data_IF_557477741599
#
_entry.id   IF_557477741599
#
_cell.length_a   1.000
_cell.length_b   1.000
_cell.length_c   1.000
_cell.angle_alpha   90.00
_cell.angle_beta   90.00
_cell.angle_gamma   90.00
#
_symmetry.space_group_name_H-M   'P 1'
#
loop_
_entity.id
_entity.type
_entity.pdbx_description
1 polymer ?
#
# COMPACT_ATOMS: atom_id res chain seq x y z
N UNK A 1 30.57 -15.43 -82.82
CA UNK A 1 30.50 -14.40 -82.02
C UNK A 1 29.84 -13.47 -81.58
N UNK A 2 29.28 -13.31 -80.12
CA UNK A 2 28.61 -12.94 -79.36
C UNK A 2 29.19 -12.11 -78.34
N UNK A 3 29.07 -11.14 -78.41
CA UNK A 3 29.19 -10.08 -76.80
C UNK A 3 29.45 -8.80 -76.81
N UNK A 4 28.55 -7.76 -76.22
CA UNK A 4 28.79 -6.66 -75.50
C UNK A 4 27.61 -6.32 -75.32
N UNK A 5 27.26 -6.31 -73.62
CA UNK A 5 27.68 -5.19 -72.59
C UNK A 5 26.38 -4.33 -72.13
N UNK A 6 25.73 -5.00 -71.05
CA UNK A 6 24.72 -4.23 -70.71
C UNK A 6 25.61 -4.00 -69.05
N UNK A 7 25.75 -2.44 -69.05
CA UNK A 7 25.83 -2.02 -67.85
C UNK A 7 24.43 -1.20 -67.39
N UNK A 8 24.12 -1.62 -66.07
CA UNK A 8 23.19 -1.64 -65.39
C UNK A 8 23.79 -1.09 -63.75
N UNK A 9 23.07 0.47 -63.36
CA UNK A 9 23.35 1.06 -62.28
C UNK A 9 23.58 0.16 -61.18
N UNK A 10 23.95 0.94 -60.64
CA UNK A 10 24.55 0.65 -58.57
C UNK A 10 24.05 1.87 -58.31
N UNK A 11 22.79 2.36 -57.78
CA UNK A 11 22.36 2.78 -56.61
C UNK A 11 20.81 2.46 -56.54
N UNK A 12 21.35 1.54 -54.87
CA UNK A 12 20.06 1.21 -54.19
C UNK A 12 21.24 0.54 -52.84
N UNK A 13 21.60 1.35 -52.23
CA UNK A 13 22.03 0.53 -50.75
C UNK A 13 21.86 1.82 -49.49
N UNK A 14 22.02 3.07 -50.12
CA UNK A 14 22.23 4.54 -48.58
C UNK A 14 21.10 4.11 -47.59
N UNK A 15 19.60 4.12 -48.41
CA UNK A 15 18.39 4.44 -47.36
C UNK A 15 18.21 3.47 -46.23
N UNK A 16 18.33 2.26 -46.74
CA UNK A 16 18.19 1.23 -45.85
C UNK A 16 19.31 1.01 -44.48
N UNK A 17 20.50 1.58 -45.09
CA UNK A 17 21.86 1.44 -44.06
C UNK A 17 21.43 2.83 -43.03
N UNK A 18 20.85 3.96 -43.76
CA UNK A 18 20.88 5.50 -42.73
C UNK A 18 19.38 4.67 -41.60
N UNK A 19 18.39 4.25 -42.44
CA UNK A 19 17.27 3.70 -41.35
C UNK A 19 17.80 2.64 -40.22
N UNK A 20 18.53 1.93 -40.81
CA UNK A 20 18.94 0.92 -39.48
C UNK A 20 19.69 1.53 -38.87
N UNK A 21 20.51 2.82 -38.60
CA UNK A 21 21.30 3.71 -37.91
C UNK A 21 20.50 4.10 -37.25
N UNK A 22 19.60 4.90 -37.64
CA UNK A 22 18.57 5.78 -37.12
C UNK A 22 17.65 5.02 -35.91
N UNK A 23 17.62 4.24 -36.31
CA UNK A 23 16.56 3.03 -35.68
C UNK A 23 17.42 2.51 -33.97
N UNK A 24 18.89 2.39 -34.49
CA UNK A 24 19.79 1.64 -33.50
C UNK A 24 20.51 2.82 -32.34
N UNK A 25 20.08 4.30 -33.40
CA UNK A 25 20.51 5.14 -31.78
C UNK A 25 19.49 5.66 -31.04
N UNK A 26 18.11 5.48 -31.83
CA UNK A 26 17.01 5.96 -31.03
C UNK A 26 16.99 4.66 -29.89
N UNK A 27 17.07 3.63 -30.37
CA UNK A 27 16.52 2.61 -29.51
C UNK A 27 17.81 2.36 -28.18
N UNK A 28 19.02 3.00 -28.47
CA UNK A 28 19.73 3.58 -27.49
C UNK A 28 19.74 4.85 -26.20
N UNK A 29 19.27 5.46 -27.12
CA UNK A 29 18.86 6.42 -26.36
C UNK A 29 17.75 6.25 -25.60
N UNK A 30 16.60 6.02 -25.94
CA UNK A 30 15.40 5.68 -25.55
C UNK A 30 15.96 4.58 -23.98
N UNK A 31 16.81 3.66 -24.72
CA UNK A 31 17.48 2.92 -23.26
C UNK A 31 18.18 3.62 -22.21
N UNK A 32 19.16 4.38 -22.40
CA UNK A 32 19.99 5.30 -21.51
C UNK A 32 18.78 6.51 -21.08
N UNK A 33 17.52 6.63 -21.27
CA UNK A 33 16.36 7.49 -20.36
C UNK A 33 15.78 6.54 -19.80
N UNK A 34 15.25 5.21 -19.90
CA UNK A 34 15.29 4.49 -19.16
C UNK A 34 15.50 4.30 -18.06
N UNK A 35 17.23 4.01 -18.00
CA UNK A 35 18.11 3.86 -17.18
C UNK A 35 18.29 4.86 -15.87
N UNK A 36 18.00 6.07 -16.38
CA UNK A 36 17.62 7.44 -15.53
C UNK A 36 16.40 7.27 -14.74
N UNK A 37 15.14 7.05 -15.12
CA UNK A 37 14.25 6.96 -15.00
C UNK A 37 14.29 5.60 -13.80
N UNK A 38 14.83 4.52 -14.10
CA UNK A 38 14.32 3.31 -12.71
C UNK A 38 15.41 3.76 -11.45
N UNK A 39 16.77 4.67 -12.17
CA UNK A 39 17.54 4.99 -11.28
C UNK A 39 17.19 6.11 -10.38
N UNK A 40 16.48 6.89 -10.64
CA UNK A 40 15.76 7.61 -10.03
C UNK A 40 14.48 7.33 -8.77
N UNK A 41 13.47 6.59 -9.97
CA UNK A 41 12.64 5.81 -8.91
C UNK A 41 13.55 4.91 -7.79
N UNK A 42 14.08 4.28 -8.30
CA UNK A 42 15.17 3.40 -7.32
C UNK A 42 15.79 4.43 -6.41
N UNK A 43 15.95 5.26 -6.61
CA UNK A 43 16.83 6.39 -5.11
C UNK A 43 15.66 6.97 -4.36
N UNK A 44 14.32 7.01 -5.18
CA UNK A 44 13.24 7.79 -4.55
C UNK A 44 12.41 6.40 -3.51
N UNK A 45 12.58 5.15 -3.49
CA UNK A 45 12.28 4.14 -3.03
C UNK A 45 12.61 3.46 -1.96
N UNK A 46 14.15 3.87 -2.41
CA UNK A 46 15.37 3.71 -1.10
C UNK A 46 15.07 5.05 0.16
N UNK A 47 14.86 5.75 0.01
CA UNK A 47 14.71 7.22 0.86
C UNK A 47 13.27 7.02 1.74
N UNK A 48 11.94 6.56 0.40
CA UNK A 48 10.92 6.16 1.90
C UNK A 48 10.98 5.39 2.40
N UNK A 49 12.21 3.86 2.15
CA UNK A 49 11.97 2.44 3.47
C UNK A 49 13.23 3.41 4.51
N UNK A 50 14.07 4.28 4.42
CA UNK A 50 14.29 4.80 5.70
C UNK A 50 13.58 5.34 6.61
N UNK A 51 13.33 4.58 7.41
CA UNK A 51 12.80 4.78 9.19
C UNK A 51 12.73 5.99 9.55
N UNK A 52 13.40 7.22 9.76
CA UNK A 52 13.32 8.54 10.17
C UNK A 52 13.92 9.52 8.80
N UNK A 53 12.67 9.40 7.76
CA UNK A 53 12.78 10.69 6.38
C UNK A 53 12.43 11.47 7.54
N UNK A 54 13.09 12.92 7.06
CA UNK A 54 12.31 14.39 7.51
C UNK A 54 11.42 14.71 6.71
N UNK A 55 10.35 15.30 7.04
CA UNK A 55 9.38 16.30 6.38
C UNK A 55 9.85 16.61 5.17
N UNK A 56 10.91 17.09 5.24
CA UNK A 56 11.57 17.93 4.26
C UNK A 56 12.12 16.97 3.18
N UNK A 57 12.44 16.01 3.48
CA UNK A 57 12.86 15.13 2.38
C UNK A 57 11.84 14.59 2.15
N UNK A 58 10.98 13.72 2.70
CA UNK A 58 9.49 13.16 2.21
C UNK A 58 8.54 14.24 1.15
N UNK A 59 9.02 15.64 1.35
CA UNK A 59 8.18 16.23 0.35
C UNK A 59 9.57 16.67 -0.62
N UNK A 60 10.30 16.48 -0.79
CA UNK A 60 11.08 16.80 -2.07
C UNK A 60 11.03 15.36 -2.64
N UNK A 61 10.53 13.90 -2.11
CA UNK A 61 10.10 12.93 -2.68
C UNK A 61 8.75 13.53 -4.20
N UNK A 62 7.96 14.01 -3.54
CA UNK A 62 6.91 14.64 -4.27
C UNK A 62 7.13 15.74 -5.77
N UNK A 63 8.26 16.38 -5.02
CA UNK A 63 8.76 16.98 -6.70
C UNK A 63 9.92 16.62 -7.17
N UNK A 64 10.29 15.58 -7.20
CA UNK A 64 11.53 14.33 -7.72
C UNK A 64 10.27 13.52 -8.87
N UNK A 65 9.42 13.08 -8.28
CA UNK A 65 8.45 12.32 -8.68
C UNK A 65 7.34 13.27 -10.26
N UNK A 66 7.11 14.48 -9.52
CA UNK A 66 6.83 15.41 -10.67
C UNK A 66 7.44 15.62 -12.06
N UNK A 67 9.03 15.87 -11.17
CA UNK A 67 9.53 16.59 -12.30
C UNK A 67 10.21 15.22 -12.76
N UNK A 68 10.22 13.96 -12.72
CA UNK A 68 10.29 12.83 -13.78
C UNK A 68 9.56 12.46 -14.48
N UNK A 69 8.17 12.11 -13.97
CA UNK A 69 6.79 12.99 -14.76
C UNK A 69 6.65 13.74 -15.91
N UNK A 70 7.02 14.97 -15.92
CA UNK A 70 7.17 16.07 -16.42
C UNK A 70 8.14 16.40 -17.73
N UNK A 71 9.19 15.63 -17.22
CA UNK A 71 10.21 15.59 -18.13
C UNK A 71 10.46 14.64 -19.23
N UNK A 72 9.18 13.03 -19.19
CA UNK A 72 9.29 11.90 -19.22
C UNK A 72 8.48 11.57 -19.77
N UNK A 73 7.39 12.65 -20.55
CA UNK A 73 5.95 12.56 -20.97
C UNK A 73 5.27 11.01 -21.61
N UNK A 74 6.42 10.26 -22.22
CA UNK A 74 6.29 9.12 -22.91
C UNK A 74 6.91 8.10 -22.35
N UNK A 75 6.83 7.83 -20.55
CA UNK A 75 7.07 6.77 -19.73
C UNK A 75 6.26 5.85 -20.18
N UNK A 76 6.81 4.09 -19.77
CA UNK A 76 6.06 3.37 -19.89
C UNK A 76 5.02 3.28 -18.90
N UNK A 77 3.74 2.52 -19.03
CA UNK A 77 2.78 3.00 -17.60
C UNK A 77 2.95 1.86 -16.49
N UNK A 78 4.11 1.28 -16.67
CA UNK A 78 4.58 0.53 -15.24
C UNK A 78 5.35 1.50 -14.72
N UNK A 79 6.05 2.21 -15.30
CA UNK A 79 6.78 3.34 -14.39
C UNK A 79 6.10 4.71 -14.46
N UNK A 80 5.23 5.00 -14.85
CA UNK A 80 3.64 6.02 -14.27
C UNK A 80 3.44 5.46 -12.91
N UNK A 81 2.71 3.59 -12.85
CA UNK A 81 2.62 3.40 -12.28
C UNK A 81 3.46 3.62 -10.69
N UNK A 82 4.85 2.83 -10.92
CA UNK A 82 5.49 3.12 -9.50
C UNK A 82 5.76 4.91 -9.28
N UNK A 83 5.68 5.66 -10.28
CA UNK A 83 6.05 6.61 -10.03
C UNK A 83 4.93 7.39 -9.34
N UNK A 84 3.62 7.10 -9.52
CA UNK A 84 2.35 7.41 -8.88
C UNK A 84 2.07 6.95 -7.42
N UNK A 85 2.60 5.32 -7.21
CA UNK A 85 2.54 4.39 -6.36
C UNK A 85 3.39 5.42 -5.16
N UNK A 86 5.04 5.54 -5.36
CA UNK A 86 5.75 6.56 -4.54
C UNK A 86 5.37 7.96 -3.97
N UNK A 87 4.64 8.46 -5.10
CA UNK A 87 4.21 9.66 -4.81
C UNK A 87 2.93 9.48 -3.66
N UNK A 88 2.40 8.74 -3.90
CA UNK A 88 0.92 8.47 -3.26
C UNK A 88 1.64 8.46 -1.73
N UNK A 89 2.69 7.47 -1.42
CA UNK A 89 3.24 7.02 -0.31
C UNK A 89 3.56 8.39 0.59
N UNK A 90 4.80 8.99 -0.49
CA UNK A 90 4.97 9.89 0.28
C UNK A 90 4.18 11.19 0.74
N UNK A 91 2.86 11.40 -0.03
CA UNK A 91 1.67 12.15 0.23
C UNK A 91 1.48 12.00 1.49
N UNK A 92 1.17 10.49 1.67
CA UNK A 92 -0.08 10.05 2.82
C UNK A 92 0.83 10.12 4.29
N UNK A 93 2.17 9.17 3.70
CA UNK A 93 3.60 9.56 5.29
C UNK A 93 3.12 10.86 6.05
N UNK A 94 3.18 12.02 4.61
CA UNK A 94 3.24 13.82 5.12
C UNK A 94 1.79 14.03 5.70
N UNK A 95 0.64 13.38 5.17
CA UNK A 95 -0.06 13.53 5.67
C UNK A 95 -0.73 12.80 7.22
N UNK A 96 -0.31 11.72 7.39
CA UNK A 96 -0.61 11.48 9.06
C UNK A 96 0.50 11.73 9.98
N UNK A 97 1.88 12.08 9.25
CA UNK A 97 2.72 12.96 10.25
C UNK A 97 2.16 14.16 10.97
N UNK A 98 1.37 15.16 10.08
CA UNK A 98 0.77 16.55 10.43
C UNK A 98 -1.23 16.64 10.68
N UNK A 99 -1.84 14.95 10.22
CA UNK A 99 -3.26 15.30 10.28
C UNK A 99 -3.33 15.98 9.22
N UNK A 100 -3.05 16.44 7.80
CA UNK A 100 -3.09 17.19 6.91
C UNK A 100 -4.30 16.56 6.21
N UNK A 101 -5.44 17.06 5.94
CA UNK A 101 -6.76 16.28 5.13
C UNK A 101 -6.38 16.57 3.20
N UNK A 102 -5.52 17.77 3.33
CA UNK A 102 -5.30 18.04 2.32
C UNK A 102 -4.37 17.85 1.32
N UNK A 103 -2.97 17.33 2.26
CA UNK A 103 -1.92 16.13 1.83
C UNK A 103 -2.36 14.81 1.76
N UNK A 104 -3.65 14.67 2.50
CA UNK A 104 -4.36 13.29 2.10
C UNK A 104 -4.86 12.92 1.20
N UNK A 105 -6.36 13.98 0.73
CA UNK A 105 -6.41 14.21 -0.55
C UNK A 105 -5.86 14.19 -1.51
N UNK A 106 -4.81 14.45 -1.39
CA UNK A 106 -3.41 14.64 -2.79
C UNK A 106 -2.88 13.23 -2.78
N UNK A 107 -2.79 12.41 -2.03
CA UNK A 107 -2.19 11.50 -1.68
C UNK A 107 -3.18 10.18 -2.42
N UNK A 108 -4.71 9.98 -2.26
CA UNK A 108 -5.93 9.63 -2.90
C UNK A 108 -6.19 9.73 -3.91
N UNK A 109 -5.66 11.31 -4.70
CA UNK A 109 -5.73 11.61 -6.13
C UNK A 109 -4.47 10.83 -6.74
N UNK A 110 -3.45 9.99 -5.95
CA UNK A 110 -2.36 9.77 -6.96
C UNK A 110 -2.69 7.76 -7.03
N UNK A 111 -3.16 7.46 -5.72
CA UNK A 111 -3.63 6.25 -6.00
C UNK A 111 -4.93 6.11 -6.97
N UNK A 112 -5.66 7.03 -6.93
CA UNK A 112 -6.74 6.91 -8.02
C UNK A 112 -6.36 7.27 -9.19
N UNK A 113 -5.42 7.83 -9.64
CA UNK A 113 -4.49 8.33 -10.70
C UNK A 113 -4.23 6.72 -11.53
N UNK A 114 -3.31 5.93 -10.47
CA UNK A 114 -3.01 4.66 -10.56
C UNK A 114 -4.20 3.68 -10.85
N UNK A 115 -4.83 3.71 -10.60
CA UNK A 115 -5.96 3.25 -10.84
C UNK A 115 -6.66 3.14 -11.86
N UNK A 116 -6.68 4.05 -12.02
CA UNK A 116 -7.15 4.26 -13.62
C UNK A 116 -6.02 4.50 -14.82
N UNK A 117 -4.89 4.38 -14.43
CA UNK A 117 -3.73 3.99 -15.17
C UNK A 117 -3.81 2.38 -15.76
N UNK A 118 -4.37 1.95 -14.21
CA UNK A 118 -4.00 0.08 -14.91
C UNK A 118 -5.19 -0.50 -14.92
N UNK A 119 -6.48 0.10 -15.07
CA UNK A 119 -7.72 -0.29 -15.76
C UNK A 119 -8.29 0.05 -17.16
N UNK A 120 -7.12 0.87 -17.67
CA UNK A 120 -6.76 1.18 -18.99
C UNK A 120 -6.19 -0.47 -20.17
N UNK A 121 -5.89 -1.05 -18.73
CA UNK A 121 -4.72 -2.23 -19.83
C UNK A 121 -5.65 -3.53 -19.79
N UNK A 122 -6.92 -3.04 -19.62
CA UNK A 122 -8.13 -4.20 -19.82
C UNK A 122 -8.16 -5.82 -19.19
N UNK A 123 -7.34 -5.54 -18.15
CA UNK A 123 -7.14 -6.25 -17.22
C UNK A 123 -7.86 -6.33 -15.69
N UNK A 124 -8.63 -6.55 -15.21
CA UNK A 124 -9.53 -6.47 -14.13
C UNK A 124 -8.58 -6.65 -12.84
N UNK A 125 -7.59 -7.41 -12.46
CA UNK A 125 -6.46 -7.34 -11.94
C UNK A 125 -5.80 -6.94 -11.64
N UNK A 126 -5.28 -6.21 -12.43
CA UNK A 126 -4.10 -5.38 -13.05
C UNK A 126 -3.99 -4.19 -11.76
N UNK A 127 -5.39 -3.60 -11.22
CA UNK A 127 -5.69 -2.48 -10.20
C UNK A 127 -5.34 -3.28 -9.42
N UNK A 128 -5.40 -4.68 -8.72
CA UNK A 128 -5.20 -5.04 -7.51
C UNK A 128 -3.71 -5.41 -7.54
N UNK A 129 -3.18 -5.95 -8.85
CA UNK A 129 -1.69 -6.00 -8.77
C UNK A 129 -0.86 -4.90 -8.97
N UNK A 130 -1.54 -3.48 -9.20
CA UNK A 130 -0.50 -2.63 -9.26
C UNK A 130 -0.49 -2.00 -7.66
N UNK A 131 -1.56 -1.94 -7.01
CA UNK A 131 -1.23 -0.53 -5.59
C UNK A 131 -1.17 -1.97 -4.60
N UNK A 132 -1.72 -3.69 -4.88
CA UNK A 132 -1.49 -4.24 -3.61
C UNK A 132 -1.77 -3.70 -2.35
N UNK A 133 -2.20 -4.71 -1.61
CA UNK A 133 -2.66 -4.42 0.16
C UNK A 133 -1.99 -3.18 0.70
N UNK A 134 -0.78 -2.84 0.32
CA UNK A 134 -0.33 -1.73 1.01
C UNK A 134 -0.81 -0.50 0.52
N UNK A 135 -0.83 -0.07 -1.04
CA UNK A 135 -1.27 0.80 -1.74
C UNK A 135 -3.21 1.04 -1.22
N UNK A 136 -3.83 0.01 -1.34
CA UNK A 136 -5.07 -0.39 -1.03
C UNK A 136 -5.29 0.62 0.18
N UNK A 137 -4.22 -0.01 2.03
CA UNK A 137 -4.28 0.36 3.17
C UNK A 137 -3.88 2.01 3.25
N UNK A 138 -2.79 2.23 2.39
CA UNK A 138 -2.20 3.56 2.68
C UNK A 138 -3.49 4.66 1.52
N UNK A 139 -4.31 4.63 1.02
CA UNK A 139 -5.29 5.19 0.23
C UNK A 139 -6.17 5.10 1.09
N UNK A 140 -6.96 3.97 2.06
CA UNK A 140 -7.73 4.02 3.12
C UNK A 140 -7.40 4.64 3.92
N UNK A 141 -6.27 4.98 4.59
CA UNK A 141 -5.80 5.73 5.46
C UNK A 141 -5.99 7.22 5.35
N UNK A 142 -5.32 7.36 4.11
CA UNK A 142 -5.61 8.84 3.87
C UNK A 142 -7.01 9.45 3.33
N UNK A 143 -7.94 8.59 2.70
CA UNK A 143 -9.31 8.84 3.24
C UNK A 143 -9.67 9.28 4.29
N UNK A 144 -9.73 8.25 5.28
CA UNK A 144 -9.62 8.53 6.88
C UNK A 144 -9.99 9.39 7.38
N UNK A 145 -8.54 10.06 6.95
CA UNK A 145 -7.94 11.53 7.48
C UNK A 145 -9.10 12.42 6.71
N UNK A 146 -9.08 12.38 5.24
CA UNK A 146 -10.36 13.45 4.83
C UNK A 146 -11.63 13.37 5.55
N UNK A 147 -11.91 12.22 5.88
CA UNK A 147 -13.47 11.94 6.43
C UNK A 147 -13.65 12.54 7.70
N UNK A 148 -12.67 12.12 8.48
CA UNK A 148 -12.16 12.82 9.72
C UNK A 148 -12.86 13.97 10.05
N UNK A 149 -12.00 14.89 9.41
CA UNK A 149 -11.70 16.67 9.12
C UNK A 149 -12.99 16.69 8.38
N UNK A 150 -13.33 16.37 7.16
CA UNK A 150 -14.70 16.84 6.99
C UNK A 150 -16.18 16.41 7.44
N UNK A 151 -15.74 15.68 8.21
CA UNK A 151 -17.14 14.88 8.92
C UNK A 151 -18.16 14.27 7.61
N UNK A 152 -17.13 13.50 6.63
CA UNK A 152 -18.02 12.92 5.14
C UNK A 152 -18.22 11.27 5.46
N UNK A 153 -19.48 11.41 5.74
CA UNK A 153 -19.98 9.70 5.48
C UNK A 153 -19.75 8.43 4.23
N UNK A 154 -19.77 10.02 3.49
CA UNK A 154 -19.37 9.15 1.75
C UNK A 154 -17.40 9.11 1.76
N UNK A 155 -17.01 9.86 2.11
CA UNK A 155 -15.82 9.61 2.32
C UNK A 155 -15.37 8.39 3.05
N UNK A 156 -15.54 8.55 4.71
CA UNK A 156 -15.65 7.39 5.39
C UNK A 156 -15.90 6.03 4.75
N UNK A 157 -17.09 6.19 4.11
CA UNK A 157 -17.50 4.57 3.09
C UNK A 157 -16.34 4.41 2.13
N UNK A 158 -15.85 5.46 1.56
CA UNK A 158 -14.66 4.90 0.61
C UNK A 158 -13.35 4.25 1.29
N UNK A 159 -12.72 4.92 2.73
CA UNK A 159 -12.01 4.71 2.97
C UNK A 159 -12.04 3.26 3.52
N UNK A 160 -13.30 2.57 4.32
CA UNK A 160 -13.43 1.62 4.62
C UNK A 160 -13.60 0.56 3.61
N UNK A 161 -13.84 0.85 2.50
CA UNK A 161 -14.15 0.24 1.13
C UNK A 161 -12.39 -0.04 0.86
N UNK A 162 -11.41 0.96 0.60
CA UNK A 162 -10.16 0.28 0.61
C UNK A 162 -9.44 -0.44 1.73
N UNK A 163 -9.63 -0.69 2.50
CA UNK A 163 -9.24 -1.30 3.75
C UNK A 163 -9.65 -3.11 3.41
N UNK A 164 -10.91 -2.76 3.50
CA UNK A 164 -11.86 -4.17 2.80
C UNK A 164 -11.05 -4.52 1.65
N UNK A 165 -10.72 -3.54 0.41
CA UNK A 165 -10.15 -4.63 -0.40
C UNK A 165 -8.71 -4.97 -0.02
N UNK A 166 -7.61 -4.04 0.41
CA UNK A 166 -6.37 -4.31 0.70
C UNK A 166 -6.56 -5.94 1.66
N UNK A 167 -7.33 -6.27 2.72
CA UNK A 167 -7.65 -7.54 3.21
C UNK A 167 -7.85 -8.56 2.29
N UNK A 168 -8.59 -8.02 0.98
CA UNK A 168 -8.83 -9.50 -0.24
C UNK A 168 -7.66 -9.32 -0.86
N UNK A 169 -6.82 -8.38 -1.21
CA UNK A 169 -5.78 -8.64 -2.04
C UNK A 169 -4.97 -9.68 -1.62
N UNK A 170 -4.48 -9.34 -0.18
CA UNK A 170 -3.76 -10.91 0.57
C UNK A 170 -4.11 -11.98 0.76
N UNK A 171 -5.43 -11.73 0.47
CA UNK A 171 -5.92 -13.44 0.78
C UNK A 171 -6.95 -13.83 1.89
N UNK A 172 -6.85 -12.22 3.15
CA UNK A 172 -6.97 -12.27 4.17
C UNK A 172 -6.22 -13.24 5.21
N UNK A 173 -4.95 -13.31 5.34
CA UNK A 173 -3.92 -13.97 5.99
C UNK A 173 -2.95 -12.81 6.36
N UNK A 174 -2.92 -12.12 6.20
CA UNK A 174 -1.43 -10.86 6.92
C UNK A 174 -2.61 -10.08 7.83
N UNK A 175 -1.60 -10.20 8.91
CA UNK A 175 -2.21 -9.68 10.27
C UNK A 175 -2.28 -8.20 10.19
N UNK A 176 -1.04 -7.80 9.93
CA UNK A 176 -1.12 -6.16 9.43
C UNK A 176 -2.78 -5.30 9.15
N UNK A 177 -2.50 -5.86 7.62
CA UNK A 177 -4.11 -5.04 6.79
C UNK A 177 -5.00 -5.44 7.57
N UNK A 178 -5.73 -7.33 8.41
CA UNK A 178 -6.62 -6.99 8.78
C UNK A 178 -7.16 -5.90 10.05
N UNK A 179 -5.38 -5.81 10.48
CA UNK A 179 -5.77 -4.99 11.88
C UNK A 179 -5.58 -3.27 12.03
N UNK A 180 -5.25 -3.38 10.27
CA UNK A 180 -5.53 -1.33 10.34
C UNK A 180 -7.22 -1.54 9.50
N UNK A 181 -7.55 -2.34 9.47
CA UNK A 181 -8.76 -2.49 8.61
C UNK A 181 -9.71 -2.87 10.22
N UNK A 182 -9.78 -3.12 11.02
CA UNK A 182 -9.96 -2.97 12.28
C UNK A 182 -10.21 -1.78 13.39
N UNK A 183 -9.04 -1.28 12.95
CA UNK A 183 -8.60 0.50 13.63
C UNK A 183 -9.54 1.30 13.38
N UNK A 184 -9.02 0.98 11.67
CA UNK A 184 -10.54 2.09 10.84
C UNK A 184 -11.97 1.81 10.46
N UNK A 185 -12.51 0.45 11.15
CA UNK A 185 -13.64 0.28 11.65
C UNK A 185 -14.15 1.00 12.92
N UNK A 186 -13.13 0.92 13.95
CA UNK A 186 -13.00 1.61 14.96
C UNK A 186 -13.56 2.95 15.18
N UNK A 187 -12.28 3.53 14.44
CA UNK A 187 -12.68 4.94 14.28
C UNK A 187 -13.49 5.34 13.53
N UNK A 188 -14.19 4.68 12.55
CA UNK A 188 -14.86 4.80 11.87
C UNK A 188 -16.48 4.97 12.46
N UNK A 189 -16.64 4.05 13.16
CA UNK A 189 -17.45 4.19 14.88
C UNK A 189 -17.31 5.21 15.16
N UNK A 190 -16.85 5.53 15.80
CA UNK A 190 -16.40 6.95 16.38
C UNK A 190 -16.94 8.25 15.80
N UNK A 191 -16.11 8.27 14.46
CA UNK A 191 -17.20 9.12 13.73
C UNK A 191 -18.36 8.99 13.30
N UNK A 192 -19.23 8.36 13.21
CA UNK A 192 -20.20 8.25 13.01
C UNK A 192 -21.24 8.53 13.64
N UNK A 193 -20.80 8.40 15.29
CA UNK A 193 -21.49 8.85 16.54
C UNK A 193 -21.22 10.28 16.63
N UNK A 194 -20.82 10.84 15.69
CA UNK A 194 -21.05 12.71 15.81
C UNK A 194 -21.81 13.04 14.71
N UNK A 195 -21.85 12.06 13.62
CA UNK A 195 -22.65 12.49 11.97
C UNK A 195 -24.11 11.71 12.16
N UNK A 196 -24.71 10.90 12.79
CA UNK A 196 -25.79 10.56 12.57
C UNK A 196 -27.24 10.66 13.62
N UNK A 197 -28.40 10.53 13.14
CA UNK A 197 -29.14 10.87 14.04
C UNK A 197 -29.45 9.27 14.98
N UNK A 198 -29.07 8.35 14.54
CA UNK A 198 -29.14 6.71 14.97
C UNK A 198 -27.33 5.84 15.75
N UNK A 199 -26.82 7.04 16.48
CA UNK A 199 -25.95 7.54 16.52
C UNK A 199 -25.28 5.68 17.05
N UNK A 200 -25.89 5.69 18.16
CA UNK A 200 -25.71 4.33 19.39
C UNK A 200 -25.35 2.85 18.01
N UNK A 201 -26.92 2.91 17.38
CA UNK A 201 -26.66 2.02 16.55
C UNK A 201 -25.87 1.91 15.32
N UNK A 202 -25.80 2.71 14.97
CA UNK A 202 -24.87 2.54 13.74
C UNK A 202 -23.68 2.47 14.25
N UNK A 203 -23.25 3.36 15.59
CA UNK A 203 -21.68 2.92 15.95
C UNK A 203 -21.55 1.47 16.27
N UNK A 204 -22.49 0.85 16.93
CA UNK A 204 -22.56 -0.29 17.29
C UNK A 204 -22.29 -1.44 16.27
N UNK A 205 -22.90 -1.07 14.93
CA UNK A 205 -22.44 -1.93 14.17
C UNK A 205 -21.28 -1.85 13.34
N UNK A 206 -20.57 -0.70 14.11
CA UNK A 206 -18.75 -0.28 13.10
C UNK A 206 -18.07 -1.26 14.43
N UNK A 207 -18.10 -1.19 15.66
CA UNK A 207 -17.80 -1.87 16.76
C UNK A 207 -17.93 -3.56 16.62
N UNK A 208 -19.07 -3.80 16.35
CA UNK A 208 -19.46 -5.41 16.16
C UNK A 208 -18.65 -6.17 14.94
N UNK A 209 -18.31 -5.12 13.66
CA UNK A 209 -17.15 -5.64 12.59
C UNK A 209 -15.76 -5.47 13.06
N UNK A 210 -15.84 -4.61 14.26
CA UNK A 210 -14.33 -4.22 14.47
C UNK A 210 -14.04 -5.74 15.26
N UNK A 211 -14.71 -6.14 16.33
CA UNK A 211 -14.56 -7.20 17.12
C UNK A 211 -14.39 -8.72 16.28
N UNK A 212 -15.22 -8.29 15.43
CA UNK A 212 -15.07 -9.56 14.21
C UNK A 212 -14.04 -9.99 13.45
N UNK A 213 -13.15 -9.16 13.33
CA UNK A 213 -11.62 -8.88 12.86
C UNK A 213 -10.92 -9.33 13.92
N UNK A 214 -11.30 -8.76 15.12
CA UNK A 214 -10.57 -8.90 15.88
C UNK A 214 -10.08 -10.18 16.29
N UNK A 215 -11.15 -11.27 16.08
CA UNK A 215 -11.57 -12.58 16.37
C UNK A 215 -10.51 -13.36 15.01
N UNK A 216 -10.58 -12.74 13.88
CA UNK A 216 -9.45 -13.36 12.79
C UNK A 216 -8.53 -13.14 13.32
N UNK A 217 -7.60 -11.95 13.93
CA UNK A 217 -6.78 -11.93 14.06
C UNK A 217 -5.51 -12.71 14.95
N UNK A 218 -7.01 -12.72 16.17
CA UNK A 218 -6.04 -14.05 16.97
C UNK A 218 -6.18 -15.48 16.27
N UNK A 219 -6.90 -15.76 15.23
CA UNK A 219 -7.13 -17.20 14.38
C UNK A 219 -5.79 -16.64 14.06
N UNK A 220 -5.02 -15.69 13.46
CA UNK A 220 -3.79 -15.62 12.26
C UNK A 220 -2.38 -15.91 13.29
N UNK A 221 -3.10 -15.45 14.69
CA UNK A 221 -1.44 -15.31 15.35
C UNK A 221 -1.28 -16.75 15.96
N UNK A 222 -2.72 -17.64 16.74
CA UNK A 222 -2.37 -18.54 17.04
C UNK A 222 -2.00 -19.67 15.80
N UNK A 223 -2.13 -19.34 14.49
CA UNK A 223 -1.66 -20.06 13.58
C UNK A 223 -0.36 -19.73 13.65
N UNK A 224 0.34 -19.02 13.82
CA UNK A 224 1.02 -17.89 13.53
C UNK A 224 2.39 -18.73 14.56
N UNK A 225 1.57 -18.75 15.46
CA UNK A 225 2.70 -19.30 16.79
C UNK A 225 2.67 -20.71 17.36
N UNK A 226 2.02 -21.40 16.37
CA UNK A 226 2.03 -22.74 16.31
C UNK A 226 3.04 -23.52 15.42
N UNK A 227 3.37 -22.41 14.43
CA UNK A 227 4.55 -23.17 13.00
C UNK A 227 6.32 -23.27 13.93
N UNK A 228 6.65 -24.90 13.93
CA UNK A 228 7.94 -24.82 14.38
C UNK A 228 8.81 -23.88 13.88
N UNK A 229 9.51 -23.63 14.66
CA UNK A 229 10.83 -22.22 14.58
C UNK A 229 11.84 -22.87 12.91
N UNK A 230 11.67 -24.07 12.97
CA UNK A 230 12.25 -25.26 11.61
C UNK A 230 11.39 -25.45 10.59
N UNK A 231 11.11 -24.37 9.73
CA UNK A 231 11.50 -24.92 8.63
C UNK A 231 12.45 -24.38 7.56
N UNK A 232 13.72 -23.86 8.58
CA UNK A 232 15.16 -23.76 8.63
C UNK A 232 16.16 -24.64 7.85
N UNK A 233 15.37 -26.00 7.33
CA UNK A 233 16.54 -27.06 6.96
C UNK A 233 16.54 -27.87 5.59
N UNK A 234 16.41 -26.66 4.94
CA UNK A 234 16.95 -26.77 3.26
C UNK A 234 18.23 -26.26 3.55
N UNK A 235 19.02 -28.07 3.44
CA UNK A 235 20.49 -28.43 2.79
C UNK A 235 21.10 -26.65 2.07
N UNK A 236 21.58 -26.41 2.10
CA UNK A 236 22.90 -25.46 1.56
C UNK A 236 24.07 -25.39 1.61
N UNK A 237 24.89 -26.36 1.54
CA UNK A 237 26.06 -26.55 1.34
C UNK A 237 26.16 -25.06 0.38
N UNK A 238 27.55 -24.20 0.52
CA UNK A 238 27.90 -22.62 -0.40
C UNK A 238 27.58 -22.15 -0.31
N UNK A 239 26.98 -20.90 0.88
CA UNK A 239 27.40 -19.67 0.59
C UNK A 239 26.61 -18.90 -0.40
N UNK A 240 26.09 -18.32 0.61
CA UNK A 240 25.52 -16.78 0.94
C UNK A 240 23.95 -16.75 1.86
N UNK A 241 24.46 -16.14 2.95
CA UNK A 241 23.82 -15.89 3.74
C UNK A 241 23.18 -14.65 3.74
N UNK A 242 21.73 -14.49 2.64
CA UNK A 242 20.96 -13.58 2.57
C UNK A 242 20.20 -13.42 4.40
N UNK A 243 20.39 -12.43 4.91
CA UNK A 243 19.63 -12.35 5.85
C UNK A 243 18.14 -12.33 5.57
N UNK A 244 17.26 -13.31 5.37
CA UNK A 244 16.15 -13.01 5.35
C UNK A 244 15.42 -12.94 6.22
N UNK A 245 15.44 -11.41 6.34
CA UNK A 245 14.44 -10.41 7.33
C UNK A 245 13.16 -11.42 8.17
N UNK A 246 13.22 -11.05 9.29
CA UNK A 246 12.67 -11.02 10.94
C UNK A 246 11.50 -10.48 10.56
N UNK A 247 11.24 -9.68 9.46
CA UNK A 247 10.38 -8.60 9.60
C UNK A 247 9.07 -8.55 9.04
N UNK A 248 8.39 -10.04 8.43
CA UNK A 248 7.07 -10.33 8.11
C UNK A 248 6.69 -11.45 9.59
N UNK A 249 7.08 -11.49 10.44
CA UNK A 249 6.56 -12.37 11.80
C UNK A 249 5.59 -11.80 12.56
N UNK A 250 4.60 -12.08 12.67
CA UNK A 250 3.32 -11.57 13.73
C UNK A 250 4.11 -11.50 15.10
N UNK A 251 4.28 -10.83 15.92
CA UNK A 251 4.73 -10.42 16.85
C UNK A 251 3.88 -10.82 17.85
N UNK A 252 4.45 -10.86 19.34
CA UNK A 252 3.60 -10.90 20.46
C UNK A 252 2.87 -9.37 20.83
N UNK A 253 3.82 -8.38 20.39
CA UNK A 253 3.73 -7.19 20.24
C UNK A 253 1.95 -6.91 19.37
N UNK A 254 2.34 -7.39 17.99
CA UNK A 254 1.78 -7.18 17.60
C UNK A 254 -0.07 -7.87 17.48
N UNK A 255 -0.03 -8.71 18.35
CA UNK A 255 -1.11 -9.48 18.86
C UNK A 255 -1.20 -8.52 20.33
N UNK A 256 -0.83 -8.10 20.79
CA UNK A 256 -1.32 -7.64 22.51
C UNK A 256 -2.01 -6.47 21.82
N UNK A 257 -1.56 -5.44 20.31
CA UNK A 257 -1.73 -4.36 20.15
C UNK A 257 -3.68 -4.65 19.81
N UNK A 258 -3.58 -5.47 19.12
CA UNK A 258 -4.72 -6.96 18.53
C UNK A 258 -5.63 -6.73 19.65
N UNK A 259 -5.40 -7.00 20.64
CA UNK A 259 -6.19 -7.80 22.36
C UNK A 259 -6.73 -5.99 23.05
N UNK A 260 -5.54 -5.41 22.69
CA UNK A 260 -5.68 -3.47 22.90
C UNK A 260 -7.40 -3.41 22.71
N UNK A 261 -6.64 -3.81 21.45
CA UNK A 261 -8.26 -2.76 20.32
C UNK A 261 -9.34 -3.89 20.70
N UNK A 262 -9.07 -4.99 20.83
CA UNK A 262 -10.90 -6.00 20.95
C UNK A 262 -11.40 -5.32 22.53
N UNK A 263 -10.19 -4.76 23.44
CA UNK A 263 -10.81 -4.69 25.25
C UNK A 263 -11.35 -3.22 25.07
N UNK A 264 -10.71 -2.14 23.70
CA UNK A 264 -11.22 -0.82 23.73
C UNK A 264 -12.84 -1.07 23.42
N UNK A 265 -12.93 -1.56 22.27
CA UNK A 265 -14.08 -1.84 21.38
C UNK A 265 -15.29 -2.58 22.56
N UNK A 266 -14.78 -4.09 22.96
CA UNK A 266 -15.72 -4.62 23.83
C UNK A 266 -16.29 -3.35 25.15
N UNK A 267 -15.20 -2.68 26.22
CA UNK A 267 -15.73 -1.34 26.97
C UNK A 267 -16.84 -0.81 26.40
N UNK A 268 -16.38 0.02 25.11
CA UNK A 268 -17.23 0.31 24.68
C UNK A 268 -18.91 0.49 23.76
N UNK A 269 -18.98 -1.56 24.06
CA UNK A 269 -20.18 -1.09 23.91
C UNK A 269 -20.81 -2.18 24.63
N UNK A 270 -20.52 -2.47 26.26
CA UNK A 270 -20.52 -2.95 27.38
C UNK A 270 -21.34 -2.07 28.24
N UNK A 271 -22.38 -2.51 29.35
CA UNK A 271 -23.01 -1.90 30.34
C UNK A 271 -22.33 -1.55 31.28
N UNK A 272 -21.60 -0.16 31.64
CA UNK A 272 -21.16 0.13 32.67
C UNK A 272 -22.06 -0.42 34.12
N UNK A 273 -23.12 -0.62 34.05
CA UNK A 273 -23.97 -0.84 35.37
C UNK A 273 -23.42 -2.77 35.86
N UNK A 274 -22.52 -3.42 34.64
CA UNK A 274 -22.50 -4.57 34.60
C UNK A 274 -21.23 -4.95 34.85
N UNK A 275 -21.24 -5.99 36.11
CA UNK A 275 -19.91 -6.15 36.64
C UNK A 275 -19.15 -7.41 36.04
N UNK A 276 -20.42 -8.18 35.32
CA UNK A 276 -19.76 -9.01 34.34
C UNK A 276 -19.37 -8.79 32.76
N UNK A 277 -19.28 -7.70 32.53
CA UNK A 277 -18.84 -6.83 31.44
C UNK A 277 -17.87 -6.14 31.73
N UNK A 278 -17.98 -5.58 32.87
CA UNK A 278 -15.94 -4.93 33.64
C UNK A 278 -15.02 -6.07 33.55
N UNK A 279 -16.02 -7.22 34.25
CA UNK A 279 -14.46 -8.44 34.36
C UNK A 279 -13.95 -9.08 32.93
N UNK A 280 -15.02 -8.69 31.83
CA UNK A 280 -14.71 -9.24 30.90
C UNK A 280 -13.60 -8.47 30.17
N UNK A 281 -14.06 -7.34 30.23
CA UNK A 281 -13.21 -6.29 29.03
C UNK A 281 -12.09 -6.18 30.37
N UNK A 282 -11.93 -6.43 31.42
CA UNK A 282 -10.53 -6.01 32.29
C UNK A 282 -9.50 -7.47 31.47
N UNK A 283 -10.10 -8.77 31.83
CA UNK A 283 -9.58 -9.76 31.41
C UNK A 283 -9.20 -9.22 30.02
N UNK A 284 -9.74 -8.79 28.98
CA UNK A 284 -9.16 -8.69 27.46
C UNK A 284 -7.41 -7.60 27.52
N UNK A 285 -7.62 -6.66 28.54
CA UNK A 285 -7.04 -5.98 29.24
C UNK A 285 -5.79 -6.35 29.47
N UNK A 286 -5.74 -7.03 30.62
CA UNK A 286 -4.84 -8.33 31.25
C UNK A 286 -4.01 -9.11 30.49
N UNK A 287 -4.97 -9.88 29.20
CA UNK A 287 -4.26 -10.24 27.68
C UNK A 287 -2.96 -9.61 27.40
N UNK A 288 -3.86 -8.39 26.85
CA UNK A 288 -2.76 -7.34 26.35
C UNK A 288 -1.19 -7.13 26.83
N UNK A 289 -1.57 -7.04 28.30
CA UNK A 289 -0.90 -6.61 29.19
C UNK A 289 0.45 -7.90 29.69
N UNK A 290 0.14 -8.95 29.44
CA UNK A 290 0.95 -9.73 30.36
C UNK A 290 1.02 -10.89 29.16
N UNK A 291 1.28 -10.52 27.63
CA UNK A 291 2.26 -10.63 26.77
C UNK A 291 3.54 -9.97 27.06
N UNK A 292 3.66 -8.95 27.45
CA UNK A 292 4.96 -7.98 28.25
C UNK A 292 5.75 -8.55 29.43
N UNK A 293 5.19 -9.15 30.34
CA UNK A 293 6.04 -9.36 31.61
C UNK A 293 6.27 -10.75 31.90
#
# INVERSE_FOLDING_TARGET
MATKDRKRQREENKDASSSKRLAKTQDSEDSVIQAVVDTELSSINDLLQEEETSQKQTWQIGKRVKKLLETHENLPITKQLDAYFLWGTALARLASLNEDPTLADAAADKFQQMLKLSQDEQDEDAADAALGPVGFSLWGSSLLIVATETQSREVLDQALSKFQRAVEVDGGTTFETRFQFAKALKEGGDLVAFLEEDREQTKKNYYDRALEVCLKLEEIYNVESEKPAEEETVDKEDGDSEEDDDDDKVTAEDFAEAKLLEAVLQGLLEDSSSVDDFHRTLALYQKAICEYF
#
